data_IF_312503635250
#
_entry.id   IF_312503635250
#
_cell.length_a   1.000
_cell.length_b   1.000
_cell.length_c   1.000
_cell.angle_alpha   90.00
_cell.angle_beta   90.00
_cell.angle_gamma   90.00
#
_symmetry.space_group_name_H-M   'P 1'
#
loop_
_entity.id
_entity.type
_entity.pdbx_description
1 polymer ?
#
# COMPACT_ATOMS: atom_id res chain seq x y z
N UNK A 1 -16.30 -26.48 28.67
CA UNK A 1 -16.52 -26.47 26.43
C UNK A 1 -16.22 -25.35 25.88
N UNK A 2 -15.96 -23.77 26.54
CA UNK A 2 -15.09 -23.08 26.18
C UNK A 2 -13.89 -22.90 25.74
N UNK A 3 -12.98 -23.65 26.32
CA UNK A 3 -11.72 -23.84 26.07
C UNK A 3 -11.06 -24.89 24.97
N UNK A 4 -12.03 -25.91 24.68
CA UNK A 4 -11.72 -27.06 24.03
C UNK A 4 -11.94 -25.84 22.32
N UNK A 5 -12.87 -25.06 22.26
CA UNK A 5 -12.91 -24.75 21.27
C UNK A 5 -11.91 -23.20 20.34
N UNK A 6 -11.45 -23.06 21.54
CA UNK A 6 -10.16 -22.09 21.36
C UNK A 6 -8.96 -22.14 21.35
N UNK A 7 -8.87 -23.42 21.18
CA UNK A 7 -7.70 -24.64 20.91
C UNK A 7 -7.89 -24.72 19.57
N UNK A 8 -8.93 -25.36 18.95
CA UNK A 8 -9.15 -25.56 17.47
C UNK A 8 -9.05 -24.63 16.89
N UNK A 9 -9.21 -23.14 16.98
CA UNK A 9 -9.19 -21.85 16.30
C UNK A 9 -7.49 -21.99 16.09
N UNK A 10 -7.48 -21.93 17.11
CA UNK A 10 -5.61 -20.63 17.10
C UNK A 10 -4.98 -21.87 16.27
N UNK A 11 -4.98 -23.37 16.62
CA UNK A 11 -4.92 -24.50 15.75
C UNK A 11 -4.96 -24.57 14.22
N UNK A 12 -6.14 -23.68 14.15
CA UNK A 12 -6.41 -23.27 12.19
C UNK A 12 -6.00 -22.15 11.61
N UNK A 13 -5.18 -21.24 12.40
CA UNK A 13 -4.77 -20.02 11.77
C UNK A 13 -3.30 -20.70 11.10
N UNK A 14 -2.93 -20.04 9.81
CA UNK A 14 -2.02 -20.25 9.52
C UNK A 14 -0.96 -19.26 9.69
N UNK A 15 -0.20 -18.98 10.83
CA UNK A 15 0.81 -18.20 11.72
C UNK A 15 1.87 -17.36 10.41
N UNK A 16 2.12 -18.33 9.70
CA UNK A 16 3.09 -18.00 7.78
C UNK A 16 2.77 -17.18 7.60
N UNK A 17 1.19 -17.14 6.93
CA UNK A 17 0.40 -15.96 5.83
C UNK A 17 0.29 -14.39 6.95
N UNK A 18 0.09 -14.72 8.42
CA UNK A 18 -0.98 -13.51 8.92
C UNK A 18 0.22 -12.30 9.19
N UNK A 19 1.82 -12.30 9.45
CA UNK A 19 2.53 -11.38 9.13
C UNK A 19 2.88 -10.57 7.73
N UNK A 20 2.72 -11.53 6.86
CA UNK A 20 2.77 -10.91 5.66
C UNK A 20 1.28 -9.90 4.87
N UNK A 21 0.40 -10.63 5.72
CA UNK A 21 -1.15 -10.03 5.52
C UNK A 21 -1.25 -8.79 6.40
N UNK A 22 -0.72 -8.68 7.72
CA UNK A 22 -0.31 -7.65 8.98
C UNK A 22 0.34 -6.39 7.81
N UNK A 23 1.71 -7.17 7.70
CA UNK A 23 2.81 -5.83 7.10
C UNK A 23 1.96 -5.28 5.64
N UNK A 24 1.39 -5.95 5.02
CA UNK A 24 1.01 -5.03 3.18
C UNK A 24 -0.46 -4.48 3.97
N UNK A 25 -1.71 -4.97 5.00
CA UNK A 25 -2.62 -4.21 5.46
C UNK A 25 -1.91 -2.77 5.91
N UNK A 26 -1.04 -2.68 7.13
CA UNK A 26 -0.73 -1.34 7.62
C UNK A 26 0.13 -0.37 6.79
N UNK A 27 0.96 -1.43 5.42
CA UNK A 27 1.36 0.08 5.08
C UNK A 27 0.47 0.55 4.12
N UNK A 28 -0.40 -0.18 3.63
CA UNK A 28 -1.11 0.48 2.07
C UNK A 28 -2.50 1.22 2.99
N UNK A 29 -3.36 0.44 4.34
CA UNK A 29 -3.94 1.32 4.94
C UNK A 29 -3.25 2.79 5.94
N UNK A 30 -2.37 2.64 5.99
CA UNK A 30 -1.38 4.40 6.45
C UNK A 30 -1.26 4.87 5.65
N UNK A 31 -0.35 4.43 4.52
CA UNK A 31 0.21 5.45 3.05
C UNK A 31 -1.00 5.35 2.11
N UNK A 32 -1.96 4.51 2.26
CA UNK A 32 -2.85 4.77 1.20
C UNK A 32 -4.02 5.45 1.41
N UNK A 33 -4.68 4.79 2.19
CA UNK A 33 -5.69 5.18 2.92
C UNK A 33 -6.20 6.27 3.79
N UNK A 34 -5.41 6.15 5.05
CA UNK A 34 -5.16 7.27 6.36
C UNK A 34 -4.52 8.41 5.30
N UNK A 35 -3.30 8.87 5.15
CA UNK A 35 -2.37 9.69 4.48
C UNK A 35 -3.41 10.11 3.38
N UNK A 36 -3.89 9.80 2.26
CA UNK A 36 -3.98 10.49 0.88
C UNK A 36 -5.52 10.62 1.23
N UNK A 37 -6.18 9.25 1.62
CA UNK A 37 -8.03 9.85 1.57
C UNK A 37 -8.37 10.24 2.62
N UNK A 38 -7.96 9.77 4.03
CA UNK A 38 -8.68 10.64 5.47
C UNK A 38 -7.36 12.25 5.30
N UNK A 39 -6.46 12.47 5.26
CA UNK A 39 -5.70 13.45 5.24
C UNK A 39 -6.28 14.52 4.42
N UNK A 40 -6.75 14.26 2.89
CA UNK A 40 -6.60 15.29 2.10
C UNK A 40 -8.06 15.41 2.11
N UNK A 41 -8.88 14.62 2.26
CA UNK A 41 -10.56 14.97 2.69
C UNK A 41 -10.59 15.66 3.69
N UNK A 42 -9.46 15.65 4.97
CA UNK A 42 -9.67 16.13 6.26
C UNK A 42 -9.13 17.85 5.74
N UNK A 43 -8.00 18.38 4.93
CA UNK A 43 -7.74 19.20 4.44
C UNK A 43 -8.88 20.01 3.75
N UNK A 44 -9.78 19.40 2.79
CA UNK A 44 -11.02 20.23 2.76
C UNK A 44 -11.91 20.29 3.63
N UNK A 45 -12.21 19.51 4.59
CA UNK A 45 -13.53 19.95 5.24
C UNK A 45 -12.97 20.79 6.89
N UNK A 46 -11.86 20.33 7.53
CA UNK A 46 -11.22 21.13 8.28
C UNK A 46 -10.24 21.60 8.26
N UNK A 47 -9.47 22.60 7.52
CA UNK A 47 -8.31 23.08 6.69
C UNK A 47 -7.78 23.36 8.20
N UNK A 48 -8.16 24.14 8.94
CA UNK A 48 -7.50 24.70 10.30
C UNK A 48 -7.14 23.23 11.13
N UNK A 49 -7.28 22.70 11.28
CA UNK A 49 -7.22 21.15 12.21
C UNK A 49 -6.45 20.05 11.32
N UNK A 50 -6.79 19.89 10.06
CA UNK A 50 -6.00 19.22 9.25
C UNK A 50 -4.01 19.45 9.17
N UNK A 51 -3.44 18.21 9.41
CA UNK A 51 -2.04 18.08 9.23
C UNK A 51 -1.91 18.65 8.03
N UNK A 52 -1.15 19.32 7.78
CA UNK A 52 -0.55 19.93 6.42
C UNK A 52 0.23 18.90 5.51
N UNK A 53 0.83 18.34 6.26
CA UNK A 53 1.64 17.01 5.48
C UNK A 53 0.77 16.23 4.25
N UNK A 54 -0.06 16.22 4.94
CA UNK A 54 -1.27 14.45 4.69
C UNK A 54 -2.68 15.81 3.28
N UNK A 55 -2.21 17.24 3.37
CA UNK A 55 -3.23 18.04 2.97
C UNK A 55 -3.19 17.84 1.29
N UNK A 56 -3.76 17.97 0.47
CA UNK A 56 -3.81 18.15 -1.28
C UNK A 56 -2.42 18.96 -1.35
N UNK A 57 -2.12 20.39 -0.50
CA UNK A 57 -1.30 21.54 -0.88
C UNK A 57 0.52 20.66 -0.41
N UNK A 58 -0.13 19.65 1.08
CA UNK A 58 0.65 19.49 1.55
C UNK A 58 1.50 18.01 0.63
N UNK A 59 1.08 16.80 0.12
CA UNK A 59 1.45 16.57 -0.96
C UNK A 59 1.84 17.12 -1.99
N UNK A 60 1.02 18.09 -2.92
CA UNK A 60 1.87 18.52 -3.69
C UNK A 60 2.90 19.16 -3.60
N UNK A 61 3.23 19.76 -2.18
CA UNK A 61 4.94 20.78 -2.00
C UNK A 61 5.68 19.52 -2.05
N UNK A 62 5.40 18.49 -1.20
CA UNK A 62 6.65 17.03 -1.14
C UNK A 62 6.48 16.63 -2.12
N UNK A 63 5.90 16.45 -3.32
CA UNK A 63 6.02 15.19 -4.82
C UNK A 63 6.68 16.26 -5.70
N UNK A 64 6.00 17.83 -5.54
CA UNK A 64 7.05 18.21 -6.52
C UNK A 64 7.84 18.98 -6.39
N UNK A 65 8.03 19.37 -5.24
CA UNK A 65 9.48 19.73 -4.74
C UNK A 65 11.06 18.45 -4.51
N UNK A 66 10.46 17.36 -4.75
CA UNK A 66 11.10 16.16 -4.55
C UNK A 66 11.53 16.17 -6.08
N UNK A 67 10.27 16.26 -7.12
CA UNK A 67 10.26 16.03 -8.45
C UNK A 67 11.28 17.06 -9.29
N UNK A 68 11.32 18.24 -8.85
CA UNK A 68 11.72 19.78 -9.27
C UNK A 68 13.35 19.18 -8.85
N UNK A 69 14.03 18.85 -8.16
CA UNK A 69 15.39 18.05 -8.10
C UNK A 69 16.20 17.67 -9.43
N UNK A 70 14.81 17.54 -10.34
CA UNK A 70 15.76 16.71 -11.37
C UNK A 70 14.88 17.64 -12.93
N UNK A 71 15.61 18.27 -14.00
CA UNK A 71 15.06 19.02 -14.85
C UNK A 71 14.01 18.46 -15.97
N UNK A 72 14.25 16.36 -15.69
CA UNK A 72 12.86 15.85 -16.10
C UNK A 72 12.14 15.68 -15.51
N UNK A 73 11.91 16.23 -14.09
CA UNK A 73 11.03 15.73 -13.25
C UNK A 73 10.19 17.25 -13.59
N UNK A 74 11.11 18.07 -13.26
CA UNK A 74 10.39 19.95 -13.26
C UNK A 74 9.42 20.20 -14.78
N UNK A 75 10.26 19.85 -15.94
CA UNK A 75 9.76 20.17 -16.93
C UNK A 75 8.42 19.23 -17.25
N UNK A 76 8.61 17.88 -17.22
CA UNK A 76 7.66 16.70 -17.61
C UNK A 76 6.57 16.42 -16.43
N UNK A 77 6.81 16.45 -15.47
CA UNK A 77 6.35 15.66 -14.59
C UNK A 77 5.62 16.62 -13.47
N UNK A 78 6.28 17.48 -13.10
CA UNK A 78 5.62 18.17 -12.01
C UNK A 78 4.70 19.13 -12.22
N UNK A 79 4.30 19.35 -14.00
CA UNK A 79 2.68 19.90 -14.69
C UNK A 79 1.91 18.90 -14.59
N UNK A 80 2.05 17.01 -14.56
CA UNK A 80 0.83 16.71 -14.43
C UNK A 80 0.68 15.99 -12.96
N UNK A 81 0.77 16.58 -11.88
CA UNK A 81 0.73 16.63 -10.69
C UNK A 81 -0.95 16.37 -10.65
N UNK A 82 -1.53 17.12 -10.64
CA UNK A 82 -2.86 17.73 -10.10
C UNK A 82 -3.82 16.59 -11.12
N UNK A 83 -3.43 16.02 -11.94
CA UNK A 83 -3.97 14.58 -12.82
C UNK A 83 -3.23 13.18 -12.22
N UNK A 84 -2.33 13.01 -11.98
CA UNK A 84 -1.60 11.68 -11.74
C UNK A 84 -2.16 11.58 -10.46
N UNK A 85 -2.16 12.45 -9.36
CA UNK A 85 -2.13 12.76 -7.79
C UNK A 85 -3.70 11.74 -7.60
N UNK A 86 -4.65 12.11 -8.00
CA UNK A 86 -5.65 11.52 -7.79
C UNK A 86 -5.92 10.14 -8.06
N UNK A 87 -5.16 9.54 -9.28
CA UNK A 87 -5.02 8.46 -10.17
C UNK A 87 -4.32 7.62 -8.89
N UNK A 88 -3.03 8.28 -7.85
CA UNK A 88 -1.99 7.50 -7.18
C UNK A 88 -2.98 6.97 -5.90
N UNK A 89 -3.99 8.25 -6.00
CA UNK A 89 -4.64 7.93 -4.51
C UNK A 89 -5.46 6.77 -4.39
N UNK A 90 -6.24 6.72 -5.49
CA UNK A 90 -7.30 5.28 -6.11
C UNK A 90 -6.29 4.58 -6.04
N UNK A 91 -5.41 4.22 -7.25
CA UNK A 91 -4.44 2.95 -7.02
C UNK A 91 -4.05 2.36 -5.69
N UNK A 92 -3.39 3.16 -4.47
CA UNK A 92 -2.76 3.31 -3.34
C UNK A 92 -4.13 2.20 -2.37
N UNK A 93 -5.34 3.06 -2.86
CA UNK A 93 -6.25 2.23 -1.72
C UNK A 93 -6.81 0.79 -2.46
N UNK A 94 -6.72 0.50 -3.55
CA UNK A 94 -6.34 -1.18 -4.34
C UNK A 94 -6.18 -2.18 -3.66
N UNK A 95 -4.90 -1.92 -3.38
CA UNK A 95 -4.18 -3.35 -2.56
C UNK A 95 -4.73 -3.45 -0.92
N UNK A 96 -4.87 -2.06 -0.40
CA UNK A 96 -5.56 -2.39 1.11
C UNK A 96 -6.69 -2.50 1.01
N UNK A 97 -8.14 -2.66 0.07
CA UNK A 97 -9.09 -3.26 -0.28
C UNK A 97 -9.47 -4.52 -0.10
N UNK A 98 -8.37 -5.22 -1.17
CA UNK A 98 -7.99 -6.64 -1.34
C UNK A 98 -7.37 -6.77 -0.13
N UNK A 99 -6.85 -6.77 0.73
CA UNK A 99 -6.24 -7.27 1.93
C UNK A 99 -7.00 -7.37 2.99
N UNK A 100 -8.06 -6.29 3.19
CA UNK A 100 -9.62 -6.19 3.94
C UNK A 100 -10.36 -7.43 3.49
N UNK A 101 -10.51 -7.45 1.99
CA UNK A 101 -11.41 -8.60 1.60
C UNK A 101 -10.98 -9.81 1.67
N UNK A 102 -9.58 -9.99 1.62
CA UNK A 102 -9.33 -11.48 2.33
C UNK A 102 -9.08 -11.37 3.97
N UNK A 103 -9.09 -10.50 4.43
CA UNK A 103 -9.49 -10.85 6.03
C UNK A 103 -10.90 -11.36 5.95
N UNK A 104 -11.21 -10.72 5.92
CA UNK A 104 -13.11 -11.33 5.73
C UNK A 104 -13.95 -12.34 4.83
N UNK A 105 -12.46 -13.12 3.81
CA UNK A 105 -12.78 -14.04 3.06
C UNK A 105 -11.96 -15.00 4.00
N UNK A 106 -11.36 -14.94 5.29
CA UNK A 106 -10.41 -15.67 6.23
C UNK A 106 -9.44 -16.77 5.28
N UNK A 107 -8.80 -15.70 4.50
CA UNK A 107 -7.52 -16.50 4.05
C UNK A 107 -6.01 -16.64 5.19
N UNK A 108 -6.32 -16.11 6.43
CA UNK A 108 -5.71 -16.04 6.81
C UNK A 108 -5.73 -17.45 7.90
N UNK A 109 -6.51 -18.36 7.65
CA UNK A 109 -6.67 -20.08 8.15
C UNK A 109 -6.01 -20.83 7.16
N UNK A 110 -5.84 -22.09 7.44
CA UNK A 110 -4.86 -22.92 7.31
C UNK A 110 -6.07 -23.91 5.92
N UNK A 111 -5.47 -24.56 4.79
CA UNK A 111 -6.20 -25.32 3.71
C UNK A 111 -7.21 -24.12 2.99
N UNK A 112 -6.74 -23.07 3.42
CA UNK A 112 -7.83 -21.76 2.53
C UNK A 112 -7.16 -21.30 0.96
N UNK A 113 -7.26 -21.50 0.72
CA UNK A 113 -6.85 -20.82 -0.85
C UNK A 113 -6.90 -19.39 -0.31
N UNK A 114 -5.45 -18.55 -1.15
CA UNK A 114 -5.11 -16.81 -0.41
C UNK A 114 -5.46 -15.87 -1.61
N UNK A 115 -6.55 -16.24 -2.52
CA UNK A 115 -6.56 -15.59 -4.13
C UNK A 115 -6.72 -14.40 -3.89
N UNK A 116 -7.40 -13.17 -2.79
CA UNK A 116 -7.44 -12.25 -2.20
C UNK A 116 -6.21 -11.58 -2.34
N UNK A 117 -5.26 -12.22 -1.26
CA UNK A 117 -4.19 -11.99 -0.60
C UNK A 117 -3.13 -11.97 -1.64
N UNK A 118 -3.12 -13.16 -2.31
CA UNK A 118 -2.53 -12.96 -3.62
C UNK A 118 -2.70 -11.76 -4.73
N UNK A 119 -3.87 -11.43 -4.96
CA UNK A 119 -4.34 -10.52 -5.72
C UNK A 119 -3.65 -8.78 -4.69
N UNK A 120 -4.31 -8.64 -3.61
CA UNK A 120 -3.64 -7.47 -3.03
C UNK A 120 -1.89 -7.76 -3.41
N UNK A 121 -1.04 -8.60 -2.84
CA UNK A 121 0.38 -8.69 -3.14
C UNK A 121 1.12 -8.20 -4.81
N UNK A 122 -0.36 -8.48 -5.66
CA UNK A 122 0.27 -8.14 -7.11
C UNK A 122 0.10 -6.62 -7.23
N UNK A 123 -1.09 -6.48 -6.17
CA UNK A 123 -1.64 -5.05 -6.59
C UNK A 123 -0.49 -3.94 -5.92
N UNK A 124 -0.03 -4.43 -4.71
CA UNK A 124 1.01 -3.91 -4.55
C UNK A 124 1.98 -3.76 -5.08
N UNK A 125 3.05 -4.68 -5.93
CA UNK A 125 3.40 -4.22 -6.39
C UNK A 125 3.44 -3.37 -7.99
N UNK A 126 2.41 -3.94 -8.77
CA UNK A 126 2.05 -2.61 -9.47
C UNK A 126 1.98 -1.42 -9.14
N UNK A 127 1.71 -1.16 -7.69
CA UNK A 127 1.45 0.31 -7.21
C UNK A 127 3.03 1.21 -7.27
N UNK A 128 3.72 0.02 -6.55
CA UNK A 128 4.49 0.25 -5.79
C UNK A 128 5.80 0.61 -7.51
N UNK A 129 5.79 -0.47 -7.95
CA UNK A 129 5.71 -0.08 -9.23
C UNK A 129 6.14 1.57 -10.24
N UNK A 130 4.86 1.89 -10.71
CA UNK A 130 4.35 2.98 -10.42
C UNK A 130 5.03 3.92 -10.38
N UNK A 131 4.98 4.31 -8.58
CA UNK A 131 5.71 5.24 -7.75
C UNK A 131 7.14 4.87 -8.18
N UNK A 132 7.96 3.73 -8.21
CA UNK A 132 9.62 3.53 -8.14
C UNK A 132 9.93 4.52 -9.68
N UNK A 133 8.92 3.91 -10.42
CA UNK A 133 9.16 4.66 -12.20
C UNK A 133 9.08 5.88 -12.28
N UNK A 134 8.47 6.52 -11.48
CA UNK A 134 8.10 8.25 -11.37
C UNK A 134 9.42 8.78 -10.69
N UNK A 135 9.49 8.39 -8.78
CA UNK A 135 10.59 8.73 -8.70
C UNK A 135 12.11 8.39 -8.98
N UNK A 136 12.10 7.48 -9.68
CA UNK A 136 14.01 6.80 -10.42
C UNK A 136 13.61 8.12 -11.54
N UNK A 137 12.83 8.42 -12.39
CA UNK A 137 13.28 9.07 -13.45
C UNK A 137 13.48 11.04 -12.88
N UNK A 138 12.76 10.95 -11.78
CA UNK A 138 13.30 12.52 -11.39
C UNK A 138 14.25 12.40 -10.35
N UNK A 139 15.03 10.79 -9.65
CA UNK A 139 16.34 10.76 -9.45
C UNK A 139 15.41 11.49 -7.71
N UNK A 140 14.84 11.13 -7.21
CA UNK A 140 14.28 11.24 -6.24
C UNK A 140 14.31 10.47 -5.16
N UNK A 141 14.72 11.31 -3.68
CA UNK A 141 14.62 10.29 -2.21
C UNK A 141 14.27 9.07 -2.21
N UNK A 142 12.71 8.73 -2.12
CA UNK A 142 11.94 8.18 -1.95
C UNK A 142 12.18 6.68 -2.94
N UNK A 143 12.80 6.77 -4.22
CA UNK A 143 13.30 5.99 -4.77
C UNK A 143 13.67 4.52 -4.13
N UNK A 144 14.63 4.80 -3.50
CA UNK A 144 15.28 4.09 -2.48
C UNK A 144 14.28 3.13 -1.79
N UNK A 145 13.69 3.59 -1.40
CA UNK A 145 12.89 3.00 -0.08
C UNK A 145 11.23 2.09 -1.24
N UNK A 146 11.30 2.96 -2.44
CA UNK A 146 10.42 2.33 -3.45
C UNK A 146 10.60 0.68 -3.88
N UNK A 147 12.01 0.80 -4.36
CA UNK A 147 12.92 -0.28 -4.57
C UNK A 147 12.83 -1.22 -3.40
N UNK A 148 12.75 -0.77 -2.28
CA UNK A 148 13.17 -2.08 -0.88
C UNK A 148 11.54 -2.11 -1.04
N UNK A 149 10.87 -2.02 -0.94
CA UNK A 149 9.08 -2.01 -0.84
C UNK A 149 8.89 -2.83 -2.09
N UNK A 150 8.96 -2.98 -3.47
CA UNK A 150 8.47 -3.87 -4.56
C UNK A 150 9.36 -5.24 -4.16
N UNK A 151 11.06 -4.80 -3.86
CA UNK A 151 11.79 -6.16 -3.12
C UNK A 151 10.74 -6.93 -1.85
N UNK A 152 10.52 -6.29 -1.13
CA UNK A 152 9.36 -7.15 -0.14
C UNK A 152 8.40 -7.41 -0.90
N UNK A 153 7.49 -6.42 -1.47
CA UNK A 153 6.13 -7.27 -1.97
C UNK A 153 6.66 -8.82 -3.30
N UNK A 154 7.83 -8.96 -3.94
CA UNK A 154 8.07 -10.10 -4.21
C UNK A 154 8.42 -11.31 -3.64
N UNK A 155 9.14 -10.99 -2.22
CA UNK A 155 9.40 -11.70 -1.41
C UNK A 155 7.98 -12.48 -0.85
N UNK A 156 6.99 -11.30 -0.63
CA UNK A 156 5.88 -11.65 0.46
C UNK A 156 4.70 -12.42 -1.19
N UNK A 157 4.50 -11.97 -1.72
CA UNK A 157 4.09 -13.01 -2.50
C UNK A 157 4.34 -14.50 -3.46
N UNK A 158 5.70 -14.52 -3.52
CA UNK A 158 6.56 -15.81 -3.69
C UNK A 158 6.25 -16.80 -2.67
N UNK A 159 6.04 -16.24 -0.95
CA UNK A 159 5.53 -16.68 -0.06
C UNK A 159 4.11 -17.00 -0.02
N UNK A 160 3.57 -16.51 -0.37
CA UNK A 160 1.61 -16.18 -0.18
C UNK A 160 1.56 -17.76 -1.42
N UNK A 161 2.15 -17.55 -2.41
CA UNK A 161 2.13 -18.63 -3.45
C UNK A 161 2.82 -20.09 -3.01
N UNK A 162 3.58 -20.50 -2.32
CA UNK A 162 3.88 -21.60 -1.51
C UNK A 162 3.65 -21.90 -0.50
N UNK A 163 2.43 -21.02 0.19
CA UNK A 163 1.91 -21.26 1.40
C UNK A 163 0.29 -22.11 0.47
N UNK A 164 0.01 -21.51 -0.81
CA UNK A 164 -1.31 -21.83 -1.74
C UNK A 164 -0.87 -23.11 -2.21
N UNK A 165 0.78 -23.61 -2.69
CA UNK A 165 0.76 -24.82 -3.17
C UNK A 165 1.03 -26.33 -2.24
N UNK A 166 0.58 -26.00 -0.57
CA UNK A 166 0.61 -27.03 0.06
C UNK A 166 -0.62 -27.21 0.26
#
# INVERSE_FOLDING_TARGET
MKDTQKSTFIKSLAFNVIPVQIFLFVFWFKNGFIDKVCGVILGFISPETAYQGDTWVGWKTYIVGTWDKSAIGHLFISPTFDFMFPILIILQCIPFLLILRSVFAGEFMQGKDRVWLIRAGIASLLVTSCMAFTQTITGASDGQYLWQLLGFGMVALMYIRNENGK
#
